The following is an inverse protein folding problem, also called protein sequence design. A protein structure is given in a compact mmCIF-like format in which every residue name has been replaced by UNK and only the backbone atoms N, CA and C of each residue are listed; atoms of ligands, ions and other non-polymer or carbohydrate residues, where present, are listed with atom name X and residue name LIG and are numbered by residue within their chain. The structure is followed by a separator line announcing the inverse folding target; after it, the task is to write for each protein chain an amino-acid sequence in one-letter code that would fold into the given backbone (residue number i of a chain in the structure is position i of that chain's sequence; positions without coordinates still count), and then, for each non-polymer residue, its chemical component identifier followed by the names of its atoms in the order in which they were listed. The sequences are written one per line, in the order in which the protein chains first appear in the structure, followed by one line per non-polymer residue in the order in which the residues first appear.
data_IF_267824590994
#
_entry.id   IF_267824590994
#
_cell.length_a   1.000
_cell.length_b   1.000
_cell.length_c   1.000
_cell.angle_alpha   90.00
_cell.angle_beta   90.00
_cell.angle_gamma   90.00
#
_symmetry.space_group_name_H-M   'P 1'
#
loop_
_entity.id
_entity.type
_entity.pdbx_description
1 polymer ?
#
# COMPACT_ATOMS: atom_id res chain seq x y z
N UNK A 1 -9.63 60.61 3.15
CA UNK A 1 -9.65 59.48 2.15
C UNK A 1 -7.91 58.70 2.83
N UNK A 2 -7.92 57.42 3.59
CA UNK A 2 -7.43 56.97 3.70
C UNK A 2 -7.87 55.18 3.45
N UNK A 3 -7.53 54.60 2.69
CA UNK A 3 -7.99 53.52 1.77
C UNK A 3 -7.01 52.24 2.46
N UNK A 4 -7.90 51.47 2.68
CA UNK A 4 -7.48 49.36 2.24
C UNK A 4 -6.59 49.00 2.98
N UNK A 5 -5.76 49.53 4.59
CA UNK A 5 -5.05 48.32 4.75
C UNK A 5 -5.79 47.24 5.26
N UNK A 6 -6.73 47.18 5.52
CA UNK A 6 -7.80 45.91 6.19
C UNK A 6 -8.09 45.03 5.12
N UNK A 7 -8.50 45.78 3.50
CA UNK A 7 -8.36 44.42 2.78
C UNK A 7 -7.15 43.69 2.14
N UNK A 8 -5.82 44.14 2.24
CA UNK A 8 -4.80 43.39 2.03
C UNK A 8 -4.60 42.68 3.63
N UNK A 9 -4.92 42.70 4.23
CA UNK A 9 -4.53 41.82 5.36
C UNK A 9 -5.51 40.27 5.49
N UNK A 10 -7.08 40.32 4.97
CA UNK A 10 -7.24 39.77 5.15
C UNK A 10 -7.35 38.39 3.79
N UNK A 11 -6.84 39.43 2.43
CA UNK A 11 -6.65 38.56 1.56
C UNK A 11 -5.00 37.93 1.68
N UNK A 12 -4.27 38.14 2.59
CA UNK A 12 -2.59 37.70 2.85
C UNK A 12 -3.20 35.96 3.59
N UNK A 13 -4.35 36.21 4.27
CA UNK A 13 -4.74 34.92 5.41
C UNK A 13 -5.49 33.84 4.73
N UNK A 14 -6.05 34.61 3.75
CA UNK A 14 -6.82 33.36 2.26
C UNK A 14 -5.67 32.17 1.76
N UNK A 15 -4.19 33.36 1.28
CA UNK A 15 -3.61 32.72 0.37
C UNK A 15 -2.71 31.99 1.62
N UNK A 16 -2.64 31.68 2.35
CA UNK A 16 -1.75 31.07 3.60
C UNK A 16 -2.10 29.66 4.03
N UNK A 17 -3.79 29.73 4.32
CA UNK A 17 -4.64 28.67 4.61
C UNK A 17 -5.14 27.61 3.38
N UNK A 18 -5.16 28.37 1.87
CA UNK A 18 -4.99 27.72 0.77
C UNK A 18 -4.05 27.01 -0.09
N UNK A 19 -2.48 27.58 0.84
CA UNK A 19 -1.10 26.58 -0.27
C UNK A 19 -0.99 26.05 0.84
N UNK A 20 -1.20 25.39 1.73
CA UNK A 20 -0.82 24.29 2.31
C UNK A 20 -1.68 22.89 2.52
N UNK A 21 -2.34 22.60 1.22
CA UNK A 21 -2.77 21.66 0.68
C UNK A 21 -1.63 20.63 0.50
N UNK A 22 -0.64 20.32 1.65
CA UNK A 22 -0.02 18.91 1.55
C UNK A 22 -0.33 17.83 0.99
N UNK A 23 -0.27 17.57 -0.69
CA UNK A 23 -0.25 16.23 -0.80
C UNK A 23 0.16 15.34 -0.69
N UNK A 24 -0.35 14.30 0.31
CA UNK A 24 0.23 13.36 0.79
C UNK A 24 1.01 12.47 -0.15
N UNK A 25 1.95 12.28 0.19
CA UNK A 25 2.90 11.46 -0.60
C UNK A 25 2.33 9.90 -1.18
N UNK A 26 2.43 10.14 -2.10
CA UNK A 26 1.66 8.61 -2.87
C UNK A 26 2.45 7.44 -3.07
N UNK A 27 3.71 7.60 -2.59
CA UNK A 27 4.87 6.23 -2.41
C UNK A 27 5.64 6.43 -1.80
N UNK A 28 5.60 6.08 -0.36
CA UNK A 28 7.09 6.36 0.56
C UNK A 28 7.33 4.82 0.83
N UNK A 29 7.40 3.91 -0.19
CA UNK A 29 8.21 3.07 0.21
C UNK A 29 9.65 3.42 -0.12
N UNK A 30 10.83 3.40 1.36
CA UNK A 30 11.89 3.23 0.93
C UNK A 30 12.80 2.25 -0.14
N UNK A 31 12.15 0.98 0.20
CA UNK A 31 13.05 0.16 -0.98
C UNK A 31 11.87 -1.23 -1.34
N UNK A 32 12.80 -1.21 -2.34
CA UNK A 32 11.89 -2.91 -2.83
C UNK A 32 12.81 -3.94 -2.53
N UNK A 33 12.32 -5.00 -2.15
CA UNK A 33 13.21 -6.64 -1.99
C UNK A 33 12.62 -7.19 -3.16
N UNK A 34 13.98 -7.99 -4.03
CA UNK A 34 13.75 -8.73 -5.34
C UNK A 34 14.44 -9.58 -5.15
N UNK A 35 14.02 -10.88 -5.98
CA UNK A 35 15.21 -11.83 -6.15
C UNK A 35 15.11 -12.38 -7.88
N UNK A 36 16.23 -13.21 -7.69
CA UNK A 36 16.71 -13.07 -9.45
C UNK A 36 16.23 -14.65 -9.95
N UNK A 37 15.41 -14.95 -9.53
CA UNK A 37 14.64 -16.59 -10.02
C UNK A 37 13.10 -16.61 -10.29
N UNK A 38 12.57 -15.31 -10.28
CA UNK A 38 11.21 -14.68 -11.12
C UNK A 38 11.28 -15.84 -12.22
N UNK A 39 10.44 -15.87 -13.28
CA UNK A 39 10.00 -16.92 -14.19
C UNK A 39 10.02 -15.29 -15.57
N UNK A 40 9.91 -16.01 -16.69
CA UNK A 40 9.97 -14.08 -17.50
C UNK A 40 8.34 -14.32 -18.22
N UNK A 41 7.67 -15.00 -17.79
CA UNK A 41 6.13 -14.85 -18.08
C UNK A 41 5.14 -14.54 -17.27
N UNK A 42 4.03 -13.61 -17.53
CA UNK A 42 3.13 -12.83 -17.06
C UNK A 42 3.42 -11.27 -16.51
N UNK A 43 2.91 -10.45 -16.21
CA UNK A 43 2.79 -8.82 -15.75
C UNK A 43 2.39 -8.97 -14.72
N UNK A 44 3.87 -8.16 -13.95
CA UNK A 44 3.27 -7.33 -12.50
C UNK A 44 1.95 -6.45 -12.64
N UNK A 45 1.04 -6.51 -11.71
CA UNK A 45 0.20 -5.76 -11.37
C UNK A 45 0.47 -5.06 -10.72
N UNK A 46 -0.44 -3.91 -10.28
CA UNK A 46 -0.01 -3.24 -9.33
C UNK A 46 0.12 -3.15 -7.76
N UNK A 47 1.38 -2.53 -7.13
CA UNK A 47 1.58 -3.44 -5.83
C UNK A 47 0.45 -2.79 -4.36
N UNK A 48 -0.10 -3.98 -3.67
CA UNK A 48 -0.83 -3.34 -2.31
C UNK A 48 -0.20 -2.91 -1.58
N UNK A 49 -0.76 -2.04 -0.88
CA UNK A 49 -0.01 -1.78 0.47
C UNK A 49 -0.89 -1.62 1.84
N UNK A 50 0.01 -2.35 2.82
CA UNK A 50 -0.54 -2.03 4.14
C UNK A 50 -1.12 -0.57 4.23
N UNK A 51 -2.66 -0.51 4.85
CA UNK A 51 -3.01 0.74 5.54
C UNK A 51 -2.06 1.42 6.00
N UNK A 52 -1.82 2.79 6.17
CA UNK A 52 -0.76 3.83 6.87
C UNK A 52 -0.97 3.02 8.46
N UNK A 53 0.08 3.19 8.81
CA UNK A 53 0.78 2.38 10.21
C UNK A 53 0.71 1.12 10.00
N UNK A 54 0.36 0.14 9.33
CA UNK A 54 0.30 -1.38 9.50
C UNK A 54 1.62 -1.51 8.69
N UNK A 55 1.80 -2.74 9.15
CA UNK A 55 3.20 -3.41 8.07
C UNK A 55 2.47 -5.03 8.08
N UNK A 56 3.44 -5.23 6.53
CA UNK A 56 2.72 -7.18 6.19
C UNK A 56 3.80 -7.41 7.75
N UNK A 57 2.84 -9.11 8.59
CA UNK A 57 3.34 -9.24 9.57
C UNK A 57 3.37 -10.65 9.19
N UNK A 58 2.48 -11.00 8.00
CA UNK A 58 2.13 -12.74 7.81
C UNK A 58 1.81 -12.69 6.39
N UNK A 59 1.45 -13.82 5.45
CA UNK A 59 1.58 -14.04 4.41
C UNK A 59 0.25 -15.63 4.26
N UNK A 60 -0.24 -15.75 3.29
CA UNK A 60 -1.10 -17.15 2.99
C UNK A 60 -0.98 -17.08 1.69
N UNK A 61 -0.84 -17.89 1.14
CA UNK A 61 -1.10 -18.93 -0.07
C UNK A 61 -2.21 -19.25 -0.81
N UNK A 62 -2.23 -19.53 -1.91
CA UNK A 62 -2.96 -19.84 -2.79
C UNK A 62 -2.52 -21.07 -3.89
N UNK A 63 -2.36 -22.34 -3.40
CA UNK A 63 -1.68 -23.02 -4.35
C UNK A 63 -3.68 -23.97 -4.63
N UNK A 64 -3.11 -25.10 -5.74
CA UNK A 64 -3.71 -26.02 -5.99
C UNK A 64 -3.78 -27.01 -5.33
N UNK A 65 -5.00 -27.55 -5.02
CA UNK A 65 -5.20 -29.27 -4.05
C UNK A 65 -4.11 -30.03 -4.56
N UNK A 66 -3.88 -31.07 -3.52
CA UNK A 66 -2.94 -32.24 -4.35
C UNK A 66 -3.43 -32.94 -4.91
N UNK A 67 -2.79 -32.65 -6.26
CA UNK A 67 -3.30 -34.33 -7.60
C UNK A 67 -3.24 -35.33 -7.09
N UNK A 68 -2.47 -36.08 -6.16
CA UNK A 68 -2.28 -37.47 -6.31
C UNK A 68 -1.10 -37.87 -7.28
N UNK A 69 -1.24 -38.91 -7.32
CA UNK A 69 -0.36 -40.01 -8.62
C UNK A 69 -1.37 -40.47 -9.42
N UNK A 70 -0.63 -39.82 -10.88
CA UNK A 70 0.11 -39.45 -11.65
C UNK A 70 -0.38 -37.65 -11.73
N UNK A 71 0.10 -36.92 -11.14
CA UNK A 71 0.29 -35.34 -11.82
C UNK A 71 1.32 -34.63 -10.83
N UNK A 72 1.81 -33.55 -11.92
CA UNK A 72 2.16 -32.43 -11.49
C UNK A 72 1.62 -31.42 -10.80
N UNK A 73 1.74 -31.21 -9.55
CA UNK A 73 1.27 -30.18 -8.54
C UNK A 73 1.48 -28.99 -9.25
N UNK A 74 0.67 -27.74 -9.78
CA UNK A 74 0.80 -26.38 -10.39
C UNK A 74 1.49 -25.38 -9.26
N UNK A 75 2.51 -24.28 -9.57
CA UNK A 75 3.23 -23.56 -9.03
C UNK A 75 1.98 -22.84 -8.52
N UNK A 76 2.65 -21.98 -6.89
CA UNK A 76 1.63 -20.89 -6.23
C UNK A 76 0.91 -19.73 -7.70
N UNK A 77 -0.46 -19.87 -7.27
CA UNK A 77 -1.11 -18.99 -8.12
C UNK A 77 -1.55 -17.62 -7.13
N UNK A 78 -1.11 -17.17 -6.00
CA UNK A 78 -1.53 -16.26 -5.40
C UNK A 78 -0.57 -16.05 -3.73
N UNK A 79 -0.68 -14.92 -3.57
CA UNK A 79 -0.26 -14.40 -1.91
C UNK A 79 -1.15 -13.25 -1.49
N UNK A 80 -1.59 -13.33 -0.16
CA UNK A 80 -2.29 -12.70 0.53
C UNK A 80 -1.08 -12.41 1.81
N UNK A 81 -1.18 -10.67 1.93
CA UNK A 81 -0.55 -10.25 2.89
C UNK A 81 -1.79 -9.89 4.52
N UNK A 82 -1.08 -10.16 5.65
CA UNK A 82 -1.34 -9.92 6.72
C UNK A 82 -0.66 -8.92 7.42
N UNK A 83 -1.49 -7.64 7.95
CA UNK A 83 -1.17 -6.44 8.12
C UNK A 83 -1.45 -6.10 9.32
N UNK A 84 -0.66 -5.77 10.49
CA UNK A 84 -0.67 -5.57 11.74
C UNK A 84 0.17 -4.53 12.31
N UNK A 85 0.03 -3.86 13.50
CA UNK A 85 0.19 -2.40 13.77
C UNK A 85 0.90 -2.95 15.35
N UNK A 86 2.50 -2.84 15.37
CA UNK A 86 3.16 -3.00 16.62
C UNK A 86 3.13 -4.60 16.84
N UNK A 87 3.39 -4.71 18.27
CA UNK A 87 3.19 -6.16 18.71
C UNK A 87 2.02 -6.43 19.20
N UNK A 88 0.88 -6.39 18.46
CA UNK A 88 -0.48 -6.57 19.06
C UNK A 88 -0.68 -7.64 17.82
N UNK A 89 -1.26 -8.39 18.30
CA UNK A 89 -1.04 -10.01 17.56
C UNK A 89 -3.31 -9.72 17.50
N UNK A 90 -3.65 -8.43 17.69
CA UNK A 90 -4.90 -8.57 18.35
C UNK A 90 -5.73 -7.09 17.09
N UNK A 91 -5.20 -6.92 16.86
CA UNK A 91 -5.52 -5.65 15.50
C UNK A 91 -5.21 -6.36 14.02
N UNK A 92 -5.57 -7.29 13.30
CA UNK A 92 -4.81 -7.85 12.21
C UNK A 92 -5.96 -7.12 11.09
N UNK A 93 -5.39 -6.52 10.04
CA UNK A 93 -5.78 -5.77 9.14
C UNK A 93 -5.75 -7.53 7.87
N UNK A 94 -6.26 -7.77 7.17
CA UNK A 94 -6.38 -8.88 6.20
C UNK A 94 -6.25 -8.20 4.56
N UNK A 95 -5.40 -7.77 3.99
CA UNK A 95 -5.26 -6.65 2.86
C UNK A 95 -4.43 -7.57 2.19
N UNK A 96 -5.33 -7.61 0.92
CA UNK A 96 -5.13 -8.39 -0.55
C UNK A 96 -5.93 -9.35 -0.92
N UNK A 97 -6.28 -9.37 -2.57
CA UNK A 97 -7.14 -9.80 -2.94
C UNK A 97 -6.58 -11.19 -3.53
N UNK A 98 -7.14 -12.51 -3.22
CA UNK A 98 -6.71 -13.49 -3.54
C UNK A 98 -7.52 -14.07 -4.59
N UNK A 99 -6.47 -13.27 -5.74
CA UNK A 99 -6.82 -14.08 -7.22
C UNK A 99 -6.42 -15.52 -7.34
#
# INVERSE_FOLDING_TARGET
MERGAGAQLWLLLWVTCCGHAQAHHLSDYTSVIEVTNGGPWGDWAWPEMCPDGFFASGFSLKEEPPQGIPGDDTALNGIRLHCSRGNAERDTHVVGRVE
#
